data_IF_182757329391
#
_entry.id   IF_182757329391
#
_cell.length_a   1.000
_cell.length_b   1.000
_cell.length_c   1.000
_cell.angle_alpha   90.00
_cell.angle_beta   90.00
_cell.angle_gamma   90.00
#
_symmetry.space_group_name_H-M   'P 1'
#
loop_
_entity.id
_entity.type
_entity.pdbx_description
1 polymer ?
#
# COMPACT_ATOMS: atom_id res chain seq x y z
N UNK A 1 -2.51 13.23 -32.45
CA UNK A 1 -2.31 12.25 -31.38
C UNK A 1 -1.16 12.44 -30.02
N UNK A 2 -2.00 13.16 -29.33
CA UNK A 2 -0.85 13.06 -27.74
C UNK A 2 -2.01 13.46 -26.44
N UNK A 3 -2.93 12.49 -26.50
CA UNK A 3 -3.87 12.60 -25.57
C UNK A 3 -3.67 11.85 -24.83
N UNK A 4 -2.33 11.04 -24.48
CA UNK A 4 -2.29 9.86 -23.64
C UNK A 4 -0.64 10.11 -22.66
N UNK A 5 -0.95 11.51 -22.29
CA UNK A 5 0.13 11.39 -21.46
C UNK A 5 -0.35 12.40 -20.65
N UNK A 6 -1.17 12.96 -19.81
CA UNK A 6 -1.01 13.78 -18.95
C UNK A 6 -1.40 12.37 -17.78
N UNK A 7 -0.69 11.74 -17.62
CA UNK A 7 -0.23 10.83 -16.01
C UNK A 7 -0.31 12.40 -15.40
N UNK A 8 -1.30 12.83 -14.76
CA UNK A 8 -1.45 13.67 -13.30
C UNK A 8 -0.33 13.37 -12.26
N UNK A 9 0.65 14.03 -12.78
CA UNK A 9 2.11 14.44 -11.86
C UNK A 9 1.71 15.27 -10.81
N UNK A 10 1.33 14.58 -9.77
CA UNK A 10 0.48 15.07 -8.05
C UNK A 10 2.05 16.10 -8.04
N UNK A 11 1.80 17.20 -7.92
CA UNK A 11 2.50 18.29 -6.75
C UNK A 11 1.74 18.16 -5.96
N UNK A 12 2.43 17.54 -4.52
CA UNK A 12 1.91 17.57 -3.03
C UNK A 12 0.83 18.10 -2.83
N UNK A 13 -0.19 17.79 -2.44
CA UNK A 13 -1.02 18.21 -1.70
C UNK A 13 -1.77 18.97 -2.69
N UNK A 14 -2.47 19.78 -3.80
CA UNK A 14 -2.45 20.67 -3.99
C UNK A 14 -4.17 19.78 -5.22
N UNK A 15 -4.82 20.59 -4.87
CA UNK A 15 -6.29 20.97 -5.56
C UNK A 15 -5.96 22.12 -6.37
N UNK A 16 -5.87 21.73 -7.70
CA UNK A 16 -5.09 23.14 -8.77
C UNK A 16 -6.54 24.69 -8.33
N UNK A 17 -7.78 24.50 -8.29
CA UNK A 17 -8.43 25.76 -7.91
C UNK A 17 -8.88 25.70 -6.56
N UNK A 18 -7.64 26.17 -5.71
CA UNK A 18 -8.04 26.64 -4.44
C UNK A 18 -9.18 27.81 -4.61
N UNK A 19 -9.05 28.38 -4.88
CA UNK A 19 -9.91 29.89 -5.17
C UNK A 19 -11.29 29.51 -5.22
N UNK A 20 -11.51 28.25 -5.95
CA UNK A 20 -12.82 27.79 -5.44
C UNK A 20 -14.13 27.57 -4.34
N UNK A 21 -14.48 27.71 -3.94
CA UNK A 21 -15.04 26.94 -3.22
C UNK A 21 -15.60 25.04 -3.55
N UNK A 22 -16.23 24.08 -2.43
CA UNK A 22 -16.01 22.88 -2.89
C UNK A 22 -17.57 22.71 -3.86
N UNK A 23 -18.43 23.72 -3.63
CA UNK A 23 -19.30 23.30 -5.06
C UNK A 23 -18.91 24.22 -5.78
N UNK A 24 -18.24 25.33 -6.30
CA UNK A 24 -17.72 25.45 -7.38
C UNK A 24 -16.81 24.26 -8.34
N UNK A 25 -15.90 24.01 -7.24
CA UNK A 25 -14.74 22.74 -8.21
C UNK A 25 -15.40 21.46 -8.52
N UNK A 26 -16.73 20.84 -7.48
CA UNK A 26 -17.50 19.93 -8.11
C UNK A 26 -18.29 20.28 -9.32
N UNK A 27 -19.30 21.47 -9.74
CA UNK A 27 -19.60 22.06 -10.58
C UNK A 27 -18.60 22.12 -12.35
N UNK A 28 -17.28 22.18 -11.87
CA UNK A 28 -16.50 22.74 -12.86
C UNK A 28 -15.95 21.17 -13.61
N UNK A 29 -15.86 20.27 -12.80
CA UNK A 29 -15.10 19.21 -12.83
C UNK A 29 -16.54 18.24 -13.40
N UNK A 30 -17.47 18.77 -13.12
CA UNK A 30 -18.76 17.28 -13.28
C UNK A 30 -18.94 18.11 -14.96
N UNK A 31 -18.52 18.92 -15.41
CA UNK A 31 -18.88 19.22 -17.10
C UNK A 31 -18.11 18.12 -17.76
N UNK A 32 -17.00 17.28 -17.44
CA UNK A 32 -15.97 17.04 -18.10
C UNK A 32 -16.24 15.06 -18.04
N UNK A 33 -16.84 14.75 -17.03
CA UNK A 33 -16.94 13.51 -16.85
C UNK A 33 -18.41 12.81 -17.26
N UNK A 34 -18.81 12.67 -17.77
CA UNK A 34 -19.98 11.74 -18.74
C UNK A 34 -20.46 11.02 -17.72
N UNK A 35 -20.25 10.47 -16.59
CA UNK A 35 -20.35 9.13 -15.42
C UNK A 35 -20.16 9.52 -14.02
N UNK A 36 -20.37 11.09 -13.91
CA UNK A 36 -20.12 12.36 -12.70
C UNK A 36 -21.23 11.31 -11.52
N UNK A 37 -20.42 11.35 -10.79
CA UNK A 37 -21.11 10.99 -9.19
C UNK A 37 -21.40 11.58 -8.31
N UNK A 38 -22.15 12.68 -8.17
CA UNK A 38 -21.87 14.01 -7.22
C UNK A 38 -22.19 13.37 -5.77
N UNK A 39 -22.65 12.36 -5.59
CA UNK A 39 -22.95 11.63 -4.20
C UNK A 39 -21.55 10.82 -3.80
N UNK A 40 -21.62 10.48 -4.73
CA UNK A 40 -19.36 10.20 -4.05
C UNK A 40 -19.07 11.54 -3.32
N UNK A 41 -18.54 12.36 -4.15
CA UNK A 41 -17.97 13.48 -3.79
C UNK A 41 -18.97 14.11 -2.42
N UNK A 42 -19.73 14.60 -2.38
CA UNK A 42 -20.42 15.10 -1.54
C UNK A 42 -20.80 14.20 -0.15
N UNK A 43 -20.84 13.08 -0.23
CA UNK A 43 -20.93 11.87 1.07
C UNK A 43 -19.28 12.41 1.76
N UNK A 44 -18.43 12.55 0.41
CA UNK A 44 -17.06 12.40 1.27
C UNK A 44 -17.27 13.49 2.24
N UNK A 45 -17.34 15.14 1.74
CA UNK A 45 -17.43 16.08 1.90
C UNK A 45 -18.15 16.22 3.61
N UNK A 46 -19.01 15.49 3.46
CA UNK A 46 -20.37 15.50 5.07
C UNK A 46 -19.30 14.70 6.02
N UNK A 47 -18.21 13.37 5.62
CA UNK A 47 -17.83 13.15 6.55
C UNK A 47 -16.77 14.11 6.81
N UNK A 48 -16.47 14.95 6.05
CA UNK A 48 -15.14 16.01 6.45
C UNK A 48 -15.58 17.09 7.35
N UNK A 49 -17.08 16.96 7.33
CA UNK A 49 -17.62 17.90 7.89
C UNK A 49 -17.38 19.55 7.29
N UNK A 50 -17.63 19.33 5.95
CA UNK A 50 -16.92 21.06 4.98
C UNK A 50 -18.69 21.11 4.04
N UNK A 51 -18.62 22.40 4.46
CA UNK A 51 -19.56 23.30 3.80
C UNK A 51 -19.66 23.53 2.68
N UNK A 52 -20.13 23.37 1.49
CA UNK A 52 -20.46 23.48 0.05
C UNK A 52 -20.04 24.83 -0.45
N UNK A 53 -19.97 25.81 0.69
CA UNK A 53 -19.51 27.48 0.71
C UNK A 53 -18.14 27.80 1.06
N UNK A 54 -17.57 26.42 1.74
CA UNK A 54 -16.26 27.15 2.06
C UNK A 54 -15.08 26.39 0.85
N UNK A 55 -14.12 27.67 1.13
CA UNK A 55 -13.08 27.98 -0.06
C UNK A 55 -11.94 27.04 0.16
N UNK A 56 -11.42 26.07 -0.86
CA UNK A 56 -10.12 25.06 -0.36
C UNK A 56 -9.59 25.57 -0.06
N UNK A 57 -8.76 27.36 -0.54
CA UNK A 57 -7.90 28.00 0.13
C UNK A 57 -7.45 27.60 1.59
N UNK A 58 -8.63 27.67 2.25
CA UNK A 58 -9.06 28.08 3.79
C UNK A 58 -9.02 26.87 4.66
N UNK A 59 -8.53 25.65 3.61
CA UNK A 59 -8.47 24.22 4.21
C UNK A 59 -7.50 23.81 4.79
N UNK A 60 -7.33 22.77 5.58
CA UNK A 60 -6.37 21.86 5.76
C UNK A 60 -5.20 21.45 4.69
N UNK A 61 -4.31 20.90 4.82
CA UNK A 61 -3.63 20.11 3.72
C UNK A 61 -4.64 18.60 3.42
N UNK A 62 -4.75 18.08 4.65
CA UNK A 62 -5.59 16.73 4.58
C UNK A 62 -6.80 16.69 4.18
N UNK A 63 -7.69 18.23 4.23
CA UNK A 63 -8.91 18.86 3.79
C UNK A 63 -8.78 18.79 2.50
N UNK A 64 -7.65 19.60 2.22
CA UNK A 64 -7.44 19.73 0.66
C UNK A 64 -7.18 17.95 -0.27
N UNK A 65 -6.59 17.04 0.32
CA UNK A 65 -6.59 16.05 0.37
C UNK A 65 -7.73 15.07 -0.48
N UNK A 66 -8.97 15.43 0.76
CA UNK A 66 -9.60 14.40 0.58
C UNK A 66 -10.92 14.78 -0.27
N UNK A 67 -10.94 16.59 -0.72
CA UNK A 67 -11.39 16.99 -1.43
C UNK A 67 -10.89 16.64 -3.02
N UNK A 68 -9.70 16.44 -3.52
CA UNK A 68 -9.11 15.85 -4.23
C UNK A 68 -9.22 14.21 -4.85
N UNK A 69 -9.60 13.59 -3.52
CA UNK A 69 -10.17 12.11 -3.69
C UNK A 69 -11.62 12.64 -4.28
N UNK A 70 -12.56 13.41 -3.53
CA UNK A 70 -13.70 13.29 -3.33
C UNK A 70 -13.99 13.23 -5.41
N UNK A 71 -13.13 14.55 -5.79
CA UNK A 71 -13.47 14.43 -7.04
C UNK A 71 -12.55 13.16 -7.80
N UNK A 72 -12.16 12.83 -7.76
CA UNK A 72 -11.57 11.27 -8.47
C UNK A 72 -12.59 10.07 -8.23
N UNK A 73 -13.46 10.22 -7.02
CA UNK A 73 -14.29 9.17 -6.64
C UNK A 73 -15.50 9.23 -7.77
N UNK A 74 -15.98 11.07 -7.91
CA UNK A 74 -17.09 11.12 -8.70
C UNK A 74 -16.82 11.07 -9.55
N UNK A 75 -15.61 10.77 -10.60
CA UNK A 75 -15.27 10.48 -12.14
C UNK A 75 -16.30 9.01 -11.88
N UNK A 76 -16.51 8.17 -11.28
CA UNK A 76 -17.29 6.60 -11.63
C UNK A 76 -16.29 6.32 -12.45
N UNK A 77 -15.24 6.08 -12.64
CA UNK A 77 -14.45 5.28 -13.23
C UNK A 77 -14.50 3.99 -13.09
N UNK A 78 -13.87 2.93 -13.88
CA UNK A 78 -13.48 1.53 -13.80
C UNK A 78 -12.41 0.60 -13.09
N UNK A 79 -11.60 1.85 -13.72
CA UNK A 79 -10.15 1.78 -13.03
C UNK A 79 -9.66 3.25 -12.73
N UNK A 80 -8.95 3.38 -11.38
CA UNK A 80 -8.43 4.27 -10.45
C UNK A 80 -7.29 4.16 -10.36
N UNK A 81 -6.08 4.86 -10.77
CA UNK A 81 -4.63 5.15 -10.99
C UNK A 81 -4.48 6.14 -9.64
N UNK A 82 -3.60 5.53 -8.73
CA UNK A 82 -3.93 6.90 -7.47
C UNK A 82 -1.76 6.42 -7.45
N UNK A 83 -1.15 7.35 -7.61
CA UNK A 83 0.37 7.35 -6.92
C UNK A 83 0.73 7.94 -5.78
N UNK A 84 0.99 7.19 -4.59
CA UNK A 84 1.37 7.75 -4.02
C UNK A 84 0.81 8.62 -3.05
N UNK A 85 -0.67 8.58 -2.95
CA UNK A 85 -2.35 9.07 -2.59
C UNK A 85 -1.87 9.90 -1.43
N UNK A 86 -1.95 8.83 -0.21
CA UNK A 86 -1.76 9.09 0.85
C UNK A 86 -0.54 9.83 1.61
N UNK A 87 0.45 10.17 0.65
CA UNK A 87 1.47 10.78 1.08
C UNK A 87 1.11 12.80 1.87
N UNK A 88 1.45 12.84 3.00
CA UNK A 88 1.22 13.76 3.57
C UNK A 88 -0.03 14.06 3.99
N UNK A 89 -0.75 13.15 4.13
CA UNK A 89 -1.73 13.03 5.16
C UNK A 89 -1.38 13.05 6.75
N UNK A 90 -1.81 13.39 7.74
CA UNK A 90 -2.08 12.57 8.86
C UNK A 90 -2.93 11.20 9.41
N UNK A 91 -2.56 10.68 10.34
CA UNK A 91 -3.20 9.10 10.35
C UNK A 91 -4.94 9.34 10.19
N UNK A 92 -5.35 10.46 10.95
CA UNK A 92 -6.25 10.43 10.71
C UNK A 92 -7.26 10.60 9.60
N UNK A 93 -6.99 11.57 8.90
CA UNK A 93 -7.16 11.86 7.25
C UNK A 93 -7.01 10.37 6.03
N UNK A 94 -5.92 9.50 6.43
CA UNK A 94 -5.20 8.72 5.98
C UNK A 94 -5.98 7.59 6.42
N UNK A 95 -6.46 6.98 7.47
CA UNK A 95 -7.63 6.40 7.86
C UNK A 95 -8.89 6.35 7.04
N UNK A 96 -9.62 7.68 7.63
CA UNK A 96 -10.61 8.14 6.71
C UNK A 96 -10.11 7.66 5.04
N UNK A 97 -9.37 8.12 4.65
CA UNK A 97 -9.13 7.73 2.87
C UNK A 97 -9.48 6.72 2.51
N UNK A 98 -8.23 5.50 3.37
CA UNK A 98 -8.48 4.28 3.16
C UNK A 98 -9.39 3.20 3.26
N UNK A 99 -10.05 3.68 4.11
CA UNK A 99 -11.54 3.37 4.76
C UNK A 99 -12.84 3.47 3.29
N UNK A 100 -12.80 4.89 2.96
CA UNK A 100 -13.29 5.39 2.24
C UNK A 100 -13.58 4.59 0.91
N UNK A 101 -12.11 4.76 0.39
CA UNK A 101 -11.74 4.28 -0.96
C UNK A 101 -11.75 2.38 -1.50
N UNK A 102 -11.93 2.19 -0.01
CA UNK A 102 -12.16 0.81 -0.37
C UNK A 102 -13.59 0.39 0.13
N UNK A 103 -14.05 1.01 0.94
CA UNK A 103 -15.82 0.75 1.06
C UNK A 103 -16.44 1.58 -0.45
N UNK A 104 -15.91 2.11 -1.32
CA UNK A 104 -16.40 2.69 -2.56
C UNK A 104 -15.67 1.97 -3.86
N UNK A 105 -14.68 1.31 -3.43
CA UNK A 105 -14.55 0.31 -4.49
C UNK A 105 -15.06 -0.97 -4.98
N UNK A 106 -15.59 -1.54 -3.29
CA UNK A 106 -15.75 -2.34 -3.42
C UNK A 106 -17.43 -2.41 -3.92
N UNK A 107 -18.19 -1.45 -3.49
CA UNK A 107 -19.57 -1.29 -3.70
C UNK A 107 -19.93 -0.64 -5.42
N UNK A 108 -18.89 -0.25 -5.90
CA UNK A 108 -18.59 -0.12 -7.43
C UNK A 108 -18.15 -1.11 -8.16
N UNK A 109 -17.91 -1.96 -7.47
CA UNK A 109 -16.84 -3.08 -8.86
C UNK A 109 -15.89 -2.41 -9.06
N UNK A 110 -15.10 -1.13 -8.91
CA UNK A 110 -13.78 0.02 -9.31
C UNK A 110 -13.07 -0.25 -8.97
N UNK A 111 -11.73 -1.23 -9.74
CA UNK A 111 -10.59 -1.48 -10.25
C UNK A 111 -9.81 -0.57 -9.48
N UNK A 112 -9.12 -0.78 -8.40
CA UNK A 112 -7.56 0.91 -8.17
C UNK A 112 -6.55 -0.24 -7.79
N UNK A 113 -5.83 0.65 -8.77
CA UNK A 113 -4.31 0.40 -9.25
C UNK A 113 -3.63 1.47 -8.14
N UNK A 114 -2.43 1.42 -7.15
CA UNK A 114 -2.03 2.22 -6.08
C UNK A 114 -0.88 2.11 -6.02
N UNK A 115 0.03 3.47 -5.95
CA UNK A 115 1.52 2.77 -5.35
C UNK A 115 1.26 3.42 -3.81
N UNK A 116 2.61 3.06 -2.53
CA UNK A 116 2.66 3.64 -1.50
C UNK A 116 3.98 3.14 -1.02
N UNK A 117 4.38 4.06 -0.30
CA UNK A 117 5.55 3.82 0.73
C UNK A 117 5.08 3.99 2.15
N UNK A 118 3.61 3.82 2.56
CA UNK A 118 3.36 3.39 4.22
C UNK A 118 2.40 2.45 3.80
N UNK A 119 3.05 1.23 4.16
CA UNK A 119 2.76 0.14 4.11
C UNK A 119 1.77 -0.65 4.76
N UNK A 120 1.62 -0.19 6.15
CA UNK A 120 0.99 -0.51 7.22
C UNK A 120 -0.63 -0.29 6.91
N UNK A 121 -1.41 0.81 6.23
CA UNK A 121 -2.59 1.34 6.22
C UNK A 121 -2.88 0.23 4.58
N UNK A 122 -2.10 -0.20 3.70
CA UNK A 122 -2.58 -1.04 2.70
C UNK A 122 -2.79 -2.22 2.70
N UNK A 123 -2.24 -2.92 3.86
CA UNK A 123 -3.00 -4.30 3.84
C UNK A 123 -4.46 -4.34 4.34
N UNK A 124 -5.07 -3.51 4.83
CA UNK A 124 -6.73 -3.51 4.92
C UNK A 124 -7.06 -3.16 3.48
N UNK A 125 -6.47 -2.22 2.43
CA UNK A 125 -7.36 -1.87 1.42
C UNK A 125 -6.73 -3.11 0.07
N UNK A 126 -5.77 -3.63 0.04
CA UNK A 126 -5.18 -4.14 -1.33
C UNK A 126 -5.57 -5.89 -1.35
N UNK A 127 -6.29 -6.28 -2.58
CA UNK A 127 -6.62 -7.97 -2.59
C UNK A 127 -5.12 -8.57 -3.00
N UNK A 128 -4.46 -7.70 -4.23
CA UNK A 128 -3.19 -8.08 -4.84
C UNK A 128 -1.90 -7.32 -4.74
N UNK A 129 -0.84 -7.55 -4.48
CA UNK A 129 0.63 -6.75 -4.22
C UNK A 129 1.59 -7.38 -5.57
N UNK A 130 1.92 -6.05 -5.44
CA UNK A 130 3.45 -6.23 -6.58
C UNK A 130 4.36 -5.30 -5.87
N UNK A 131 5.54 -6.21 -5.32
CA UNK A 131 6.59 -5.55 -4.92
C UNK A 131 7.85 -5.56 -5.63
N UNK A 132 8.16 -4.34 -5.59
CA UNK A 132 9.51 -3.35 -7.06
C UNK A 132 10.20 -3.53 -6.16
N UNK A 133 11.59 -3.64 -6.86
CA UNK A 133 12.65 -3.15 -6.03
C UNK A 133 14.12 -2.96 -7.45
N UNK A 134 14.61 -1.85 -7.57
CA UNK A 134 15.07 -1.65 -8.23
C UNK A 134 14.61 -1.54 -9.77
N UNK A 135 13.20 -1.66 -10.36
CA UNK A 135 12.79 -2.03 -11.85
C UNK A 135 12.59 -3.03 -11.96
N UNK A 136 12.53 -3.62 -11.16
CA UNK A 136 12.37 -5.19 -10.78
C UNK A 136 11.23 -6.07 -10.07
N UNK A 137 10.07 -6.38 -10.45
CA UNK A 137 9.13 -6.72 -9.67
C UNK A 137 10.09 -8.51 -8.76
N UNK A 138 9.80 -8.61 -7.39
CA UNK A 138 10.47 -9.97 -6.58
C UNK A 138 9.32 -10.58 -6.27
N UNK A 139 7.93 -10.01 -6.18
CA UNK A 139 6.62 -11.11 -6.30
C UNK A 139 5.22 -9.89 -6.76
N UNK A 140 4.82 -10.78 -7.02
CA UNK A 140 3.44 -10.70 -7.85
C UNK A 140 2.15 -11.43 -7.66
N UNK A 141 1.36 -11.51 -6.41
CA UNK A 141 0.55 -12.71 -5.54
C UNK A 141 -0.35 -11.57 -5.11
N UNK A 142 -1.71 -12.36 -4.64
CA UNK A 142 -2.30 -12.13 -3.87
C UNK A 142 -1.78 -11.69 -2.42
N UNK A 143 -1.91 -10.35 -1.77
CA UNK A 143 -1.71 -10.09 -0.67
C UNK A 143 -1.92 -11.07 0.33
N UNK A 144 -2.97 -11.66 0.65
CA UNK A 144 -3.49 -12.96 1.75
C UNK A 144 -2.02 -14.29 1.57
N UNK A 145 -1.77 -14.52 -0.20
CA UNK A 145 -0.71 -15.44 0.00
C UNK A 145 0.76 -15.30 0.66
N UNK A 146 0.96 -13.45 -0.16
CA UNK A 146 2.35 -13.53 0.77
C UNK A 146 2.23 -13.37 2.15
N UNK A 147 0.98 -13.18 2.89
CA UNK A 147 1.56 -13.21 4.15
C UNK A 147 1.28 -14.58 5.03
N UNK A 148 0.42 -15.18 4.12
CA UNK A 148 0.41 -16.61 4.46
C UNK A 148 1.57 -17.94 4.68
N UNK A 149 2.28 -16.92 3.22
CA UNK A 149 3.42 -18.09 2.89
C UNK A 149 4.72 -17.42 3.49
N UNK A 150 5.25 -16.36 3.27
CA UNK A 150 6.61 -15.86 3.34
C UNK A 150 6.72 -15.58 5.14
N UNK A 151 6.82 -16.16 5.36
CA UNK A 151 7.65 -15.88 6.62
C UNK A 151 9.17 -15.89 7.41
N UNK A 152 9.28 -15.09 8.52
CA UNK A 152 10.29 -15.19 9.11
C UNK A 152 10.69 -16.30 10.29
N UNK A 153 12.06 -16.79 10.00
CA UNK A 153 12.10 -17.52 10.85
C UNK A 153 13.99 -17.41 11.78
N UNK A 154 14.04 -17.91 12.78
CA UNK A 154 14.46 -18.15 13.24
C UNK A 154 15.31 -18.90 14.46
N UNK A 155 16.54 -19.19 14.50
CA UNK A 155 17.10 -20.51 15.29
C UNK A 155 18.14 -20.31 15.66
N UNK A 156 19.16 -20.40 17.12
CA UNK A 156 20.05 -20.51 17.28
C UNK A 156 20.86 -21.57 16.77
N UNK A 157 22.22 -21.04 16.63
CA UNK A 157 23.30 -22.09 15.61
C UNK A 157 24.92 -21.07 16.22
N UNK A 158 25.71 -22.37 16.48
CA UNK A 158 26.94 -22.13 16.98
C UNK A 158 27.44 -21.02 16.84
N UNK A 159 28.37 -20.44 17.70
CA UNK A 159 29.07 -18.95 17.22
C UNK A 159 29.85 -19.48 16.05
N UNK A 160 30.30 -18.22 14.66
CA UNK A 160 30.93 -18.40 13.56
C UNK A 160 30.71 -19.32 12.54
N UNK A 161 29.12 -19.86 12.96
CA UNK A 161 28.50 -20.80 11.71
C UNK A 161 27.29 -19.75 10.76
N UNK A 162 27.96 -20.47 9.47
CA UNK A 162 27.05 -19.57 8.68
C UNK A 162 25.58 -20.24 8.21
N UNK A 163 24.39 -19.46 7.85
CA UNK A 163 23.16 -20.42 6.82
C UNK A 163 24.04 -20.76 5.79
N UNK A 164 23.62 -21.62 4.95
CA UNK A 164 23.17 -22.21 3.69
C UNK A 164 23.56 -21.23 2.77
N UNK A 165 24.00 -21.45 1.73
CA UNK A 165 23.95 -20.24 0.58
C UNK A 165 22.33 -21.10 0.04
N UNK A 166 20.76 -20.08 0.10
CA UNK A 166 19.87 -20.87 -0.69
C UNK A 166 19.39 -19.87 -1.29
N UNK A 167 19.17 -19.71 -2.31
CA UNK A 167 18.15 -18.65 -3.00
C UNK A 167 16.87 -18.94 -2.49
N UNK A 168 16.28 -19.56 -1.82
CA UNK A 168 14.89 -19.80 -0.82
C UNK A 168 14.90 -19.07 0.21
N UNK A 169 16.40 -18.75 0.91
CA UNK A 169 16.56 -17.68 2.15
C UNK A 169 16.51 -16.51 1.70
N UNK A 170 15.50 -15.49 1.83
CA UNK A 170 15.83 -14.28 2.19
C UNK A 170 16.41 -13.67 3.05
N UNK A 171 17.49 -12.41 2.40
CA UNK A 171 18.01 -11.89 3.92
C UNK A 171 18.82 -12.53 4.75
N UNK A 172 19.53 -13.74 4.62
CA UNK A 172 19.71 -14.18 5.61
C UNK A 172 21.17 -13.79 6.39
N UNK A 173 20.84 -13.72 8.09
CA UNK A 173 21.49 -13.24 9.10
C UNK A 173 22.20 -14.17 9.94
N UNK A 174 23.66 -13.60 10.86
CA UNK A 174 24.10 -14.73 11.50
C UNK A 174 24.47 -13.60 12.16
N UNK A 175 24.48 -13.46 13.77
CA UNK A 175 25.20 -12.74 14.67
C UNK A 175 24.92 -13.11 15.83
N UNK A 176 25.97 -13.10 16.28
CA UNK A 176 26.01 -13.55 18.28
C UNK A 176 24.65 -15.06 18.81
N UNK A 177 25.39 -15.44 18.02
CA UNK A 177 25.14 -17.52 17.89
C UNK A 177 23.11 -17.61 17.45
N UNK A 178 22.55 -16.55 16.72
CA UNK A 178 21.27 -16.30 16.47
C UNK A 178 21.30 -16.36 14.96
N UNK A 179 20.49 -17.40 14.37
CA UNK A 179 20.06 -16.88 12.57
C UNK A 179 19.13 -16.38 12.29
N UNK A 180 18.90 -15.77 11.83
CA UNK A 180 17.57 -15.02 11.14
C UNK A 180 17.67 -14.58 9.50
N UNK A 181 15.93 -15.28 8.81
CA UNK A 181 15.55 -14.95 7.23
C UNK A 181 14.35 -14.98 7.32
N UNK A 182 14.38 -14.79 5.78
CA UNK A 182 12.67 -14.87 5.67
C UNK A 182 12.52 -16.04 4.39
N UNK A 183 11.72 -17.12 4.06
CA UNK A 183 11.43 -17.95 3.33
C UNK A 183 9.90 -18.22 2.88
N UNK A 184 9.44 -18.37 1.67
CA UNK A 184 8.33 -19.25 1.50
C UNK A 184 8.11 -20.97 1.54
N UNK A 185 9.13 -21.20 1.95
CA UNK A 185 9.24 -22.73 2.56
C UNK A 185 8.16 -22.67 3.64
N UNK A 186 7.47 -23.78 4.08
CA UNK A 186 6.63 -24.30 5.01
C UNK A 186 8.38 -24.51 6.03
N UNK A 187 7.63 -24.65 7.51
CA UNK A 187 8.93 -25.02 8.65
C UNK A 187 9.44 -26.41 8.32
N UNK A 188 8.72 -27.47 8.16
CA UNK A 188 9.44 -29.15 7.58
C UNK A 188 10.57 -28.69 6.18
N UNK A 189 9.93 -27.81 5.33
CA UNK A 189 11.11 -27.90 4.19
C UNK A 189 12.75 -27.06 4.54
N UNK A 190 11.97 -25.65 5.44
CA UNK A 190 13.50 -25.01 6.10
C UNK A 190 13.89 -26.10 6.70
N UNK A 191 13.35 -27.09 7.48
CA UNK A 191 14.33 -27.44 9.06
C UNK A 191 14.85 -28.98 8.10
N UNK A 192 14.07 -29.28 6.95
CA UNK A 192 15.19 -30.59 5.99
C UNK A 192 16.38 -29.80 5.35
N UNK A 193 15.89 -28.50 4.88
CA UNK A 193 17.26 -28.05 4.06
C UNK A 193 18.33 -27.37 5.34
N UNK A 194 17.60 -26.68 6.38
CA UNK A 194 19.10 -26.78 7.41
C UNK A 194 19.53 -27.96 7.82
N UNK A 195 18.76 -29.18 8.36
CA UNK A 195 19.89 -30.34 8.74
C UNK A 195 20.87 -30.99 7.52
N UNK A 196 20.18 -30.80 6.28
CA UNK A 196 20.81 -31.19 5.17
C UNK A 196 22.06 -30.45 5.01
N UNK A 197 22.49 -29.30 6.05
CA UNK A 197 23.44 -28.63 5.99
C UNK A 197 24.58 -28.59 7.05
N UNK A 198 23.81 -29.77 7.99
CA UNK A 198 24.35 -30.17 9.27
C UNK A 198 24.21 -28.87 9.96
N UNK A 199 22.80 -28.18 10.40
CA UNK A 199 22.52 -27.01 11.24
C UNK A 199 21.63 -27.93 12.00
N UNK A 200 21.67 -27.70 13.37
CA UNK A 200 20.54 -27.98 14.46
C UNK A 200 19.12 -27.53 14.41
N UNK A 201 17.77 -27.59 14.13
CA UNK A 201 16.94 -27.40 13.86
C UNK A 201 16.01 -27.01 15.26
N UNK A 202 16.69 -27.71 16.42
CA UNK A 202 15.65 -27.48 17.85
C UNK A 202 15.35 -26.45 18.68
N UNK A 203 15.82 -25.47 17.65
CA UNK A 203 15.12 -24.07 18.26
C UNK A 203 14.67 -23.46 17.20
N UNK A 204 14.62 -24.05 15.93
CA UNK A 204 13.87 -22.92 14.65
C UNK A 204 12.51 -22.59 15.33
N UNK A 205 12.05 -21.47 14.90
CA UNK A 205 10.48 -20.58 14.98
C UNK A 205 10.41 -19.80 13.75
N UNK A 206 8.99 -20.31 13.50
CA UNK A 206 8.70 -19.11 12.03
C UNK A 206 7.37 -18.22 13.20
N UNK A 207 7.48 -17.16 12.31
CA UNK A 207 6.55 -16.15 13.10
C UNK A 207 5.92 -15.69 11.22
N UNK A 208 4.57 -15.27 11.46
CA UNK A 208 3.81 -14.23 10.59
C UNK A 208 4.21 -13.14 10.57
N UNK A 209 4.19 -13.08 9.48
CA UNK A 209 4.83 -11.48 9.12
C UNK A 209 3.28 -10.41 8.96
N UNK A 210 3.22 -8.95 9.22
CA UNK A 210 2.44 -8.30 8.47
C UNK A 210 3.35 -7.74 6.72
N UNK A 211 2.39 -6.90 6.08
CA UNK A 211 2.43 -6.63 4.97
C UNK A 211 3.92 -5.40 4.52
N UNK A 212 4.34 -4.92 5.82
CA UNK A 212 5.16 -4.14 6.26
C UNK A 212 6.70 -5.03 5.83
N UNK A 213 6.61 -5.98 7.15
CA UNK A 213 7.68 -6.77 7.62
C UNK A 213 8.03 -7.76 6.56
N UNK A 214 7.10 -8.07 5.62
CA UNK A 214 7.14 -8.94 4.32
C UNK A 214 8.07 -8.37 3.16
N UNK A 215 7.37 -6.97 2.95
CA UNK A 215 8.46 -6.04 2.65
C UNK A 215 9.83 -5.74 2.82
N UNK A 216 9.87 -5.11 4.62
CA UNK A 216 11.55 -5.52 4.74
C UNK A 216 12.21 -6.84 3.96
N UNK A 217 11.62 -8.12 4.68
CA UNK A 217 12.35 -9.53 4.14
C UNK A 217 12.19 -10.00 3.06
N UNK A 218 11.46 -9.12 1.48
CA UNK A 218 11.67 -9.22 0.44
C UNK A 218 13.07 -8.08 0.34
N UNK A 219 13.12 -6.86 0.14
CA UNK A 219 13.53 -5.86 -0.28
C UNK A 219 14.98 -5.71 0.72
N UNK A 220 15.17 -5.63 2.43
CA UNK A 220 16.24 -5.62 2.63
C UNK A 220 16.29 -3.75 3.25
N UNK A 221 15.24 -3.51 3.07
CA UNK A 221 15.03 -1.89 3.06
C UNK A 221 14.19 -1.51 4.08
N UNK A 222 14.68 -0.56 5.42
CA UNK A 222 13.74 0.26 6.12
C UNK A 222 12.95 1.12 6.32
#
# INVERSE_FOLDING_TARGET
SSAASDVYKRQEGHVQYAFMTIREIERFYSQYYPRWDARAYYGLMELLAVAPGQRIARMSCGQRSQVALGLILAQNADLMILDDFSMGLDPGYRRLFVEYLRDYARSRGTTVFLTSHIIQDMEKLIDDCIVMDYGRILVQMPAGDLLGRFRSYELAIAEGAALPEAPEFHRPTAIGGRAEFYSFETEAEVAARLRQAGIACDTLRSEALNLEDAFIGLTGKY
#
